data_IF_532934942015
#
_entry.id   IF_532934942015
#
_cell.length_a   1.000
_cell.length_b   1.000
_cell.length_c   1.000
_cell.angle_alpha   90.00
_cell.angle_beta   90.00
_cell.angle_gamma   90.00
#
_symmetry.space_group_name_H-M   'P 1'
#
loop_
_entity.id
_entity.type
_entity.pdbx_description
1 polymer ?
#
# COMPACT_ATOMS: atom_id res chain seq x y z
N UNK A 1 -1.20 -13.67 -1.98
CA UNK A 1 -0.59 -12.55 -2.26
C UNK A 1 0.51 -13.03 -3.39
N UNK A 2 0.55 -12.22 -4.25
CA UNK A 2 1.44 -12.32 -5.05
C UNK A 2 2.85 -11.31 -4.37
N UNK A 3 4.35 -11.48 -5.22
CA UNK A 3 5.42 -11.07 -4.41
C UNK A 3 5.05 -9.92 -4.63
N UNK A 4 4.43 -9.06 -5.50
CA UNK A 4 4.37 -7.59 -6.29
C UNK A 4 2.99 -7.23 -5.76
N UNK A 5 2.94 -6.77 -4.67
CA UNK A 5 1.53 -6.20 -3.46
C UNK A 5 1.58 -4.53 -3.59
N UNK A 6 2.04 -4.31 -4.53
CA UNK A 6 1.79 -2.59 -4.90
C UNK A 6 0.31 -2.22 -5.28
N UNK A 7 -0.19 -1.02 -4.92
CA UNK A 7 -1.46 -0.28 -4.81
C UNK A 7 -1.03 0.89 -5.42
N UNK A 8 -1.97 1.40 -6.46
CA UNK A 8 -1.76 2.89 -6.10
C UNK A 8 -3.20 3.74 -6.19
N UNK A 9 -3.32 4.86 -5.49
CA UNK A 9 -4.35 5.32 -5.26
C UNK A 9 -4.52 6.48 -6.11
N UNK A 10 -5.43 7.06 -7.00
CA UNK A 10 -5.53 7.44 -8.60
C UNK A 10 -5.50 9.32 -7.79
N UNK A 11 -5.18 10.43 -8.38
CA UNK A 11 -5.82 11.63 -8.42
C UNK A 11 -7.01 11.97 -8.75
N UNK A 12 -7.94 12.90 -7.92
CA UNK A 12 -9.57 13.14 -8.45
C UNK A 12 -8.93 13.58 -10.16
N UNK A 13 -9.75 13.45 -10.92
CA UNK A 13 -9.85 13.48 -12.35
C UNK A 13 -9.45 13.07 -13.05
N UNK A 14 -8.87 11.86 -13.26
CA UNK A 14 -7.67 10.49 -13.70
C UNK A 14 -8.74 10.29 -14.63
N UNK A 15 -8.24 9.35 -15.90
CA UNK A 15 -9.26 8.92 -17.10
C UNK A 15 -10.18 7.39 -15.98
N UNK A 16 -9.43 6.90 -15.03
CA UNK A 16 -10.10 5.71 -15.02
C UNK A 16 -10.76 5.90 -13.03
N UNK A 17 -11.30 7.27 -13.07
CA UNK A 17 -12.73 7.29 -11.80
C UNK A 17 -13.32 6.64 -11.96
N UNK A 18 -14.54 6.55 -13.55
CA UNK A 18 -15.50 5.92 -13.80
C UNK A 18 -15.35 4.20 -13.38
N UNK A 19 -14.31 3.69 -13.46
CA UNK A 19 -14.21 2.30 -12.82
C UNK A 19 -13.73 2.39 -11.99
N UNK A 20 -13.02 2.93 -11.21
CA UNK A 20 -12.26 2.81 -9.69
C UNK A 20 -13.23 2.20 -8.82
N UNK A 21 -14.57 2.16 -8.44
CA UNK A 21 -15.16 0.97 -7.95
C UNK A 21 -15.39 0.21 -8.29
N UNK A 22 -14.77 -0.72 -9.18
CA UNK A 22 -14.22 -1.80 -9.76
C UNK A 22 -12.85 -2.66 -9.08
N UNK A 23 -12.13 -1.91 -8.06
CA UNK A 23 -11.23 -1.92 -7.31
C UNK A 23 -11.57 -2.16 -5.90
N UNK A 24 -10.62 -2.91 -4.74
CA UNK A 24 -10.72 -2.84 -4.04
C UNK A 24 -10.04 -1.21 -3.28
N UNK A 25 -10.93 -0.69 -2.62
CA UNK A 25 -10.40 0.45 -1.92
C UNK A 25 -10.41 1.31 -3.00
N UNK A 26 -10.60 1.03 -4.30
CA UNK A 26 -10.09 2.01 -5.15
C UNK A 26 -8.97 2.26 -5.97
N UNK A 27 -8.15 1.49 -5.18
CA UNK A 27 -6.52 0.88 -5.77
C UNK A 27 -6.14 -0.13 -7.12
N UNK A 28 -5.01 0.75 -7.76
CA UNK A 28 -5.21 -0.30 -9.04
C UNK A 28 -4.10 -0.95 -8.33
N UNK A 29 -4.06 -2.20 -8.74
CA UNK A 29 -2.68 -3.12 -8.73
C UNK A 29 -1.47 -2.77 -9.59
N UNK A 30 -0.54 -2.47 -9.63
CA UNK A 30 0.54 -2.06 -9.72
C UNK A 30 1.68 -3.40 -9.92
N UNK A 31 2.62 -3.51 -10.97
CA UNK A 31 3.49 -4.33 -11.14
C UNK A 31 4.73 -4.64 -10.56
N UNK A 32 5.06 -3.48 -10.38
CA UNK A 32 6.42 -3.07 -9.38
C UNK A 32 5.60 -1.66 -8.67
N UNK A 33 6.73 -1.60 -7.59
CA UNK A 33 6.58 -0.14 -6.60
C UNK A 33 7.04 0.93 -6.97
N UNK A 34 7.78 0.67 -8.68
CA UNK A 34 8.19 1.78 -9.28
C UNK A 34 7.63 1.92 -10.56
N UNK A 35 7.72 2.72 -11.67
CA UNK A 35 7.47 3.12 -12.66
C UNK A 35 8.47 1.87 -13.75
N UNK A 36 7.88 0.81 -14.52
CA UNK A 36 9.10 0.61 -15.29
C UNK A 36 9.56 0.60 -16.62
N UNK A 37 8.54 2.26 -17.45
CA UNK A 37 8.34 2.57 -18.77
C UNK A 37 8.94 3.72 -18.72
N UNK A 38 9.93 4.31 -19.79
CA UNK A 38 9.82 5.59 -20.29
C UNK A 38 9.91 5.25 -21.72
N UNK A 39 9.03 6.23 -22.38
CA UNK A 39 8.47 6.35 -23.93
C UNK A 39 9.05 7.81 -23.90
N UNK A 40 9.29 7.84 -24.94
CA UNK A 40 9.76 9.31 -25.59
C UNK A 40 8.75 9.74 -26.74
N UNK A 41 7.59 10.81 -25.92
CA UNK A 41 6.47 11.33 -26.71
C UNK A 41 6.85 12.02 -27.89
N UNK A 42 5.90 12.54 -28.67
CA UNK A 42 5.91 12.91 -30.13
C UNK A 42 6.60 14.74 -29.99
N UNK A 43 6.85 14.85 -28.70
CA UNK A 43 7.68 16.28 -28.64
C UNK A 43 9.41 15.74 -28.05
N UNK A 44 9.43 14.77 -27.87
CA UNK A 44 10.76 14.31 -27.34
C UNK A 44 10.67 14.40 -26.02
N UNK A 45 9.61 15.03 -25.25
CA UNK A 45 9.52 14.33 -23.63
C UNK A 45 9.59 12.77 -23.05
N UNK A 46 10.62 12.77 -22.24
CA UNK A 46 10.24 11.31 -21.28
C UNK A 46 9.07 11.30 -20.52
N UNK A 47 8.15 10.21 -20.86
CA UNK A 47 7.39 10.01 -20.29
C UNK A 47 7.38 8.98 -19.51
N UNK A 48 6.85 9.14 -18.18
CA UNK A 48 7.53 7.88 -17.13
C UNK A 48 5.65 7.04 -16.77
N UNK A 49 6.21 5.86 -17.54
CA UNK A 49 4.53 4.89 -17.45
C UNK A 49 5.23 3.95 -16.24
N UNK A 50 3.70 3.87 -15.32
CA UNK A 50 3.48 2.40 -14.46
C UNK A 50 2.98 1.56 -15.10
N UNK A 51 3.04 -0.06 -14.52
CA UNK A 51 2.27 -0.90 -15.65
C UNK A 51 1.21 -1.68 -14.40
N UNK A 52 0.15 -1.33 -14.73
CA UNK A 52 -1.28 -2.44 -14.23
C UNK A 52 -0.79 -3.81 -14.12
N UNK A 53 -0.97 -4.24 -13.09
CA UNK A 53 -0.53 -5.80 -12.79
C UNK A 53 -1.78 -6.81 -13.45
N UNK A 54 -1.23 -7.21 -14.67
CA UNK A 54 -2.41 -7.65 -15.77
C UNK A 54 -2.72 -9.41 -14.81
N UNK A 55 -1.77 -9.98 -13.98
CA UNK A 55 -2.13 -11.07 -13.46
C UNK A 55 -2.99 -11.17 -12.10
N UNK A 56 -3.11 -9.52 -11.55
CA UNK A 56 -3.92 -9.50 -10.12
C UNK A 56 -5.39 -8.43 -10.79
N UNK A 57 -5.49 -8.58 -12.04
CA UNK A 57 -6.79 -8.25 -13.04
C UNK A 57 -7.85 -8.59 -13.02
N UNK A 58 -8.87 -9.31 -12.65
CA UNK A 58 -10.50 -9.72 -13.05
C UNK A 58 -10.44 -9.16 -14.36
N UNK A 59 -11.62 -10.42 -15.17
CA UNK A 59 -11.68 -9.73 -16.46
C UNK A 59 -12.86 -8.49 -16.53
N UNK A 60 -13.18 -8.21 -15.75
CA UNK A 60 -14.23 -7.40 -15.70
C UNK A 60 -13.24 -5.77 -15.93
N UNK A 61 -12.25 -5.85 -14.59
CA UNK A 61 -10.96 -4.99 -14.44
C UNK A 61 -10.36 -4.40 -16.30
N UNK A 62 -9.90 -5.67 -16.27
CA UNK A 62 -9.26 -5.51 -17.46
C UNK A 62 -9.85 -4.98 -18.47
N UNK A 63 -10.83 -5.24 -19.07
CA UNK A 63 -12.03 -4.52 -20.27
C UNK A 63 -11.79 -3.31 -19.91
N UNK A 64 -12.34 -2.65 -18.63
CA UNK A 64 -12.72 -1.62 -18.49
C UNK A 64 -11.55 -0.71 -18.62
N UNK A 65 -10.60 -1.26 -18.00
CA UNK A 65 -9.41 -0.42 -18.26
C UNK A 65 -9.04 -0.21 -20.11
N UNK A 66 -9.16 -1.64 -20.85
CA UNK A 66 -9.18 -1.71 -22.07
C UNK A 66 -10.04 -0.46 -23.02
N UNK A 67 -11.27 -0.72 -22.27
CA UNK A 67 -12.25 0.21 -22.97
C UNK A 67 -12.09 1.78 -22.84
N UNK A 68 -11.54 2.28 -21.79
CA UNK A 68 -10.91 4.02 -21.95
C UNK A 68 -10.13 3.93 -22.08
N UNK A 69 -9.10 2.93 -22.18
CA UNK A 69 -7.76 3.83 -23.04
C UNK A 69 -8.11 3.50 -24.58
N UNK A 70 -8.83 2.77 -25.05
CA UNK A 70 -9.06 2.58 -26.16
C UNK A 70 -10.36 3.63 -26.47
N UNK A 71 -11.17 3.55 -25.86
CA UNK A 71 -12.39 5.42 -26.19
C UNK A 71 -11.25 6.58 -26.08
N UNK A 72 -10.34 6.46 -25.28
CA UNK A 72 -9.29 7.58 -25.31
C UNK A 72 -8.05 8.25 -26.69
N UNK A 73 -7.70 6.84 -27.03
CA UNK A 73 -7.20 6.48 -28.78
C UNK A 73 -7.45 6.51 -29.76
N UNK A 74 -9.38 6.06 -29.92
CA UNK A 74 -10.06 5.96 -30.96
C UNK A 74 -9.38 4.23 -31.29
N UNK A 75 -9.10 3.49 -30.47
CA UNK A 75 -8.63 2.13 -30.82
C UNK A 75 -9.60 0.92 -30.37
N UNK A 76 -9.67 -0.03 -31.15
CA UNK A 76 -10.24 -1.65 -30.80
C UNK A 76 -9.71 -1.92 -29.17
N UNK A 77 -10.86 -1.91 -28.55
CA UNK A 77 -10.70 -2.37 -26.45
C UNK A 77 -10.12 -3.86 -26.96
N UNK A 78 -9.67 -4.32 -28.02
CA UNK A 78 -9.05 -5.71 -28.13
C UNK A 78 -7.69 -5.77 -28.70
N UNK A 79 -7.80 -4.57 -28.84
CA UNK A 79 -6.07 -4.45 -29.80
C UNK A 79 -5.44 -4.12 -28.75
N UNK A 80 -6.18 -2.76 -27.91
CA UNK A 80 -5.57 -2.49 -26.29
C UNK A 80 -5.60 -3.70 -25.25
N UNK A 81 -5.94 -4.68 -25.47
CA UNK A 81 -5.93 -5.50 -24.11
C UNK A 81 -4.66 -6.44 -24.84
N UNK A 82 -4.95 -6.99 -26.16
CA UNK A 82 -3.46 -7.74 -26.89
C UNK A 82 -2.05 -7.42 -26.94
N UNK A 83 -1.92 -5.65 -27.11
CA UNK A 83 -0.67 -5.05 -26.80
C UNK A 83 -0.71 -5.04 -24.85
N UNK A 84 -1.52 -5.17 -24.07
CA UNK A 84 -1.22 -5.00 -22.48
C UNK A 84 -0.92 -6.43 -22.44
N UNK A 85 -1.31 -7.42 -22.69
CA UNK A 85 -0.95 -9.14 -22.79
C UNK A 85 0.68 -9.06 -23.08
N UNK A 86 0.98 -8.70 -24.11
CA UNK A 86 2.19 -8.62 -24.90
C UNK A 86 3.26 -7.83 -23.95
N UNK A 87 2.82 -6.74 -23.31
CA UNK A 87 4.19 -5.79 -22.37
C UNK A 87 3.99 -6.02 -21.14
N UNK A 88 2.55 -7.49 -20.59
CA UNK A 88 2.71 -7.58 -19.19
C UNK A 88 1.84 -6.52 -18.46
N UNK A 89 1.24 -6.02 -18.50
CA UNK A 89 0.38 -4.98 -18.10
C UNK A 89 -0.13 -3.71 -19.10
N UNK A 90 -1.16 -3.20 -18.32
CA UNK A 90 -1.83 -1.26 -18.65
C UNK A 90 -0.55 -0.75 -18.64
N UNK A 91 -0.27 0.08 -19.55
CA UNK A 91 0.64 1.43 -18.90
C UNK A 91 -0.37 2.63 -18.71
N UNK A 92 0.11 2.99 -17.40
CA UNK A 92 -0.75 4.25 -16.68
C UNK A 92 0.42 5.51 -16.08
N UNK A 93 -0.24 6.82 -16.61
CA UNK A 93 1.16 8.23 -16.24
C UNK A 93 1.27 8.06 -14.90
N UNK A 94 2.04 8.11 -14.60
CA UNK A 94 2.88 8.63 -13.25
C UNK A 94 2.33 9.75 -12.45
N UNK A 95 2.03 10.81 -13.20
CA UNK A 95 1.23 12.29 -12.87
C UNK A 95 0.25 11.69 -12.40
N UNK A 96 -0.57 10.25 -12.55
CA UNK A 96 -2.15 10.56 -12.30
C UNK A 96 -1.98 9.91 -11.11
N UNK A 97 -0.87 9.34 -10.47
CA UNK A 97 -0.79 8.59 -8.83
C UNK A 97 -0.88 9.66 -7.75
N UNK A 98 -1.62 9.56 -6.47
CA UNK A 98 -1.98 10.29 -5.69
C UNK A 98 -1.09 9.61 -4.35
N UNK A 99 -1.23 8.09 -4.30
CA UNK A 99 -0.81 7.82 -3.16
C UNK A 99 0.02 5.92 -3.66
N UNK A 100 0.83 5.86 -3.44
CA UNK A 100 0.97 4.43 -2.93
C UNK A 100 1.29 3.61 -1.70
N UNK A 101 0.52 2.62 -1.76
CA UNK A 101 0.75 1.57 -0.86
C UNK A 101 1.67 0.24 -1.36
N UNK A 102 2.79 -0.32 -0.65
CA UNK A 102 3.57 -1.31 -0.83
C UNK A 102 3.59 -2.58 0.33
N UNK A 103 3.64 -3.76 -0.55
CA UNK A 103 3.95 -4.60 0.55
C UNK A 103 5.48 -4.74 0.66
N UNK A 104 5.92 -5.90 1.12
CA UNK A 104 7.24 -6.02 1.68
C UNK A 104 8.19 -5.35 0.76
N UNK A 105 8.00 -6.70 -0.28
CA UNK A 105 9.09 -6.03 -1.32
C UNK A 105 9.52 -4.52 -1.74
N UNK A 106 8.24 -3.22 -2.04
CA UNK A 106 8.38 -2.59 -2.09
C UNK A 106 9.13 -1.67 -1.15
N UNK A 107 9.21 -2.26 0.53
CA UNK A 107 10.03 -1.84 1.43
C UNK A 107 11.64 -2.04 1.05
N UNK A 108 11.88 -3.38 0.92
CA UNK A 108 12.93 -4.17 0.82
C UNK A 108 13.66 -3.26 -0.41
N UNK A 109 13.35 -3.48 -1.57
CA UNK A 109 13.62 -2.23 -2.74
C UNK A 109 14.23 -0.89 -2.28
N UNK A 110 13.02 -0.50 -1.92
CA UNK A 110 14.06 1.25 -1.45
C UNK A 110 15.07 0.75 -0.87
N UNK A 111 14.89 0.20 0.63
CA UNK A 111 16.31 -0.07 0.89
C UNK A 111 17.42 -0.49 0.32
N UNK A 112 17.11 -1.31 -0.60
CA UNK A 112 18.38 -1.88 -1.40
C UNK A 112 18.89 -0.44 -2.37
N UNK A 113 17.59 0.03 -2.74
CA UNK A 113 18.18 1.38 -3.18
C UNK A 113 18.98 2.77 -2.99
N UNK A 114 18.39 2.59 -1.14
CA UNK A 114 19.12 3.58 -0.53
C UNK A 114 20.86 2.97 0.17
N UNK A 115 20.96 1.45 0.24
CA UNK A 115 22.27 1.10 0.00
C UNK A 115 22.98 1.62 -1.16
N UNK A 116 22.50 1.21 -2.11
CA UNK A 116 23.22 1.49 -3.40
C UNK A 116 23.71 2.96 -3.13
N UNK A 117 22.91 3.79 -3.16
CA UNK A 117 23.32 5.42 -3.09
C UNK A 117 24.17 5.50 -1.88
N UNK A 118 24.41 4.59 -0.94
CA UNK A 118 25.47 5.09 0.14
C UNK A 118 26.47 4.56 -0.21
N UNK A 119 26.81 3.43 -0.59
CA UNK A 119 28.03 2.27 -0.89
C UNK A 119 28.66 2.78 -2.31
N UNK A 120 27.95 2.86 -3.05
CA UNK A 120 28.34 3.48 -4.65
C UNK A 120 29.19 4.61 -4.57
N UNK A 121 30.25 4.61 -5.26
CA UNK A 121 31.37 5.72 -6.05
C UNK A 121 30.18 6.87 -6.63
N UNK A 122 30.09 7.91 -5.77
CA UNK A 122 28.91 8.91 -6.23
C UNK A 122 29.62 10.09 -7.21
N UNK A 123 28.85 10.42 -8.24
CA UNK A 123 27.56 9.72 -8.56
C UNK A 123 28.07 8.22 -9.46
N UNK A 124 26.82 7.59 -9.08
CA UNK A 124 27.30 5.80 -9.12
C UNK A 124 27.07 6.18 -11.24
N UNK A 125 28.52 5.43 -11.27
CA UNK A 125 28.40 5.06 -12.65
C UNK A 125 27.27 4.76 -13.47
N UNK A 126 27.04 4.58 -14.86
CA UNK A 126 26.33 3.83 -15.54
C UNK A 126 26.27 2.53 -15.32
N UNK A 127 27.43 1.92 -15.18
CA UNK A 127 27.36 0.34 -15.31
C UNK A 127 27.05 -0.03 -13.83
N UNK A 128 27.13 0.77 -12.82
CA UNK A 128 26.81 0.15 -10.94
C UNK A 128 25.30 0.79 -11.47
N UNK A 129 24.90 1.15 -12.01
CA UNK A 129 23.30 1.31 -12.20
C UNK A 129 22.78 0.19 -13.06
N UNK A 130 23.54 -0.37 -14.11
CA UNK A 130 22.74 -1.62 -14.80
C UNK A 130 23.39 -2.55 -14.13
N UNK A 131 23.90 -2.87 -12.93
CA UNK A 131 24.34 -3.69 -12.22
C UNK A 131 23.28 -4.21 -11.13
N UNK A 132 22.82 -2.75 -10.61
CA UNK A 132 21.96 -3.02 -9.89
C UNK A 132 20.77 -3.22 -10.20
N UNK A 133 20.43 -2.17 -11.38
CA UNK A 133 19.14 -2.77 -12.42
C UNK A 133 18.43 -3.81 -12.71
N UNK A 134 19.70 -4.26 -13.10
CA UNK A 134 19.89 -6.05 -13.35
C UNK A 134 19.24 -6.68 -12.63
N UNK A 135 20.22 -6.89 -11.39
CA UNK A 135 20.11 -7.20 -9.71
C UNK A 135 18.80 -7.44 -9.53
N UNK A 136 17.85 -6.02 -9.08
CA UNK A 136 16.66 -5.99 -8.73
C UNK A 136 15.53 -6.53 -9.80
N UNK A 137 15.85 -6.57 -11.18
CA UNK A 137 14.99 -6.73 -12.20
C UNK A 137 15.03 -8.98 -12.03
N UNK A 138 16.42 -9.46 -12.51
CA UNK A 138 16.60 -11.01 -11.95
C UNK A 138 15.76 -11.80 -10.62
N UNK A 139 15.95 -10.59 -9.68
CA UNK A 139 15.38 -11.16 -8.19
C UNK A 139 14.16 -11.10 -7.81
N UNK A 140 13.27 -9.99 -8.20
CA UNK A 140 12.51 -9.66 -8.00
C UNK A 140 11.23 -9.53 -8.89
N UNK A 141 11.52 -9.03 -10.49
CA UNK A 141 10.69 -9.52 -11.26
C UNK A 141 10.50 -10.67 -12.00
N UNK A 142 11.89 -11.49 -12.50
CA UNK A 142 11.58 -12.39 -12.95
C UNK A 142 11.90 -14.21 -11.95
N UNK A 143 12.63 -13.26 -11.31
CA UNK A 143 13.25 -14.52 -9.85
C UNK A 143 12.22 -14.73 -8.66
N UNK A 144 12.34 -15.51 -8.17
CA UNK A 144 11.08 -16.53 -6.79
C UNK A 144 12.05 -15.38 -5.41
N UNK A 145 12.51 -14.35 -5.60
CA UNK A 145 13.15 -13.89 -4.09
C UNK A 145 11.74 -13.20 -3.57
N UNK A 146 11.40 -13.73 -2.21
CA UNK A 146 10.37 -13.56 -1.14
C UNK A 146 11.28 -12.42 -0.17
N UNK A 147 10.70 -11.01 -0.04
CA UNK A 147 10.90 -10.43 0.77
C UNK A 147 10.60 -10.50 2.42
N UNK A 148 11.91 -9.84 3.21
CA UNK A 148 11.33 -10.09 4.87
C UNK A 148 9.60 -9.72 4.94
N UNK A 149 8.75 -10.37 6.02
CA UNK A 149 7.59 -10.24 6.43
C UNK A 149 7.96 -8.33 7.21
N UNK A 150 6.91 -7.84 6.91
CA UNK A 150 6.90 -6.52 8.00
C UNK A 150 5.81 -6.39 8.53
N UNK A 151 5.58 -6.88 9.80
CA UNK A 151 4.65 -6.88 10.86
C UNK A 151 4.42 -5.54 11.76
N UNK A 152 5.18 -4.50 11.72
CA UNK A 152 5.71 -3.38 12.29
C UNK A 152 6.47 -2.56 11.70
N UNK A 153 6.41 -1.01 12.64
CA UNK A 153 7.11 0.05 11.90
C UNK A 153 8.55 -0.39 12.20
N UNK A 154 8.95 -0.84 13.08
CA UNK A 154 10.09 -1.45 13.74
C UNK A 154 11.10 -2.25 12.57
N UNK A 155 10.40 -3.05 11.60
CA UNK A 155 11.15 -3.79 10.42
C UNK A 155 11.29 -2.87 9.54
N UNK A 156 10.56 -1.88 8.97
CA UNK A 156 10.59 -0.69 7.92
C UNK A 156 12.46 -0.04 8.48
N UNK A 157 13.33 0.19 7.35
CA UNK A 157 14.56 0.52 7.48
C UNK A 157 14.28 2.14 8.32
N UNK A 158 14.97 2.29 9.23
CA UNK A 158 14.93 3.86 9.80
C UNK A 158 14.94 5.21 8.76
N UNK A 159 15.79 4.97 7.33
CA UNK A 159 15.37 5.73 6.38
C UNK A 159 14.72 6.15 5.65
N UNK A 160 13.82 4.94 5.71
CA UNK A 160 12.29 5.09 5.09
C UNK A 160 10.97 5.31 6.19
N UNK A 161 11.30 5.64 6.94
CA UNK A 161 10.22 5.79 8.25
C UNK A 161 9.73 7.32 7.98
N UNK A 162 8.50 7.48 7.70
CA UNK A 162 7.88 9.03 7.87
C UNK A 162 6.19 8.81 8.81
N UNK A 163 6.29 10.07 9.63
CA UNK A 163 5.31 10.30 10.03
C UNK A 163 3.92 9.46 9.55
N UNK A 164 3.98 9.75 8.45
CA UNK A 164 2.39 9.09 7.72
C UNK A 164 2.47 7.89 7.55
N UNK A 165 3.37 6.90 6.97
CA UNK A 165 4.04 6.14 7.56
C UNK A 165 3.91 5.25 9.00
N UNK A 166 4.00 5.74 9.83
CA UNK A 166 4.67 5.10 11.50
C UNK A 166 2.50 5.58 12.00
N UNK A 167 1.83 6.33 11.14
CA UNK A 167 0.47 6.76 11.53
C UNK A 167 -0.50 5.45 10.83
N UNK A 168 0.06 4.85 9.44
CA UNK A 168 -0.57 4.27 8.71
C UNK A 168 -0.61 2.83 9.55
N UNK A 169 0.40 2.15 9.87
CA UNK A 169 0.68 1.04 10.83
C UNK A 169 0.32 1.13 11.98
N UNK A 170 -0.16 2.27 12.53
CA UNK A 170 -0.87 2.13 13.76
C UNK A 170 -2.18 2.30 13.75
N UNK A 171 -3.40 2.97 12.45
CA UNK A 171 -3.99 2.88 12.20
C UNK A 171 -4.61 1.36 12.06
N UNK A 172 -3.56 0.28 10.41
CA UNK A 172 -3.73 -0.64 10.52
C UNK A 172 -3.99 -1.67 11.62
N UNK A 173 -3.35 -1.33 12.87
CA UNK A 173 -3.19 -1.92 14.22
C UNK A 173 -4.47 -1.78 14.93
N UNK A 174 -5.18 -0.66 14.57
CA UNK A 174 -6.58 -0.36 15.32
C UNK A 174 -7.96 -0.96 14.72
N UNK A 175 -7.79 -0.64 13.10
CA UNK A 175 -8.61 -1.16 12.22
C UNK A 175 -9.02 -2.70 12.36
N UNK A 176 -7.64 -3.57 12.28
CA UNK A 176 -7.57 -5.15 12.76
C UNK A 176 -8.12 -5.39 14.10
N UNK A 177 -7.47 -4.51 15.49
CA UNK A 177 -8.43 -5.30 16.25
C UNK A 177 -9.36 -4.75 16.74
N UNK A 178 -10.36 -3.41 16.00
CA UNK A 178 -11.34 -3.25 15.67
C UNK A 178 -12.29 -4.63 15.04
N UNK A 179 -11.61 -4.89 14.10
CA UNK A 179 -12.39 -5.90 12.93
C UNK A 179 -12.44 -7.48 14.07
N UNK A 180 -11.44 -7.54 14.43
CA UNK A 180 -11.24 -9.05 15.86
C UNK A 180 -11.96 -8.91 17.16
N UNK A 181 -12.22 -7.55 17.75
CA UNK A 181 -12.42 -7.19 19.29
C UNK A 181 -14.26 -7.17 19.33
N UNK A 182 -15.08 -7.83 18.10
CA UNK A 182 -16.47 -8.35 18.59
C UNK A 182 -17.35 -7.27 18.79
N UNK A 183 -16.89 -6.01 19.00
CA UNK A 183 -17.03 -4.96 19.68
C UNK A 183 -19.15 -4.83 19.77
N UNK A 184 -19.82 -4.89 20.48
CA UNK A 184 -21.63 -4.44 20.55
C UNK A 184 -21.32 -2.52 20.41
N UNK A 185 -22.74 -2.46 19.80
CA UNK A 185 -22.81 -1.04 19.73
C UNK A 185 -23.00 -0.07 21.25
N UNK A 186 -22.68 -1.05 22.55
CA UNK A 186 -22.85 -0.30 23.61
C UNK A 186 -21.42 -0.74 23.05
N UNK A 187 -20.74 -1.16 23.28
CA UNK A 187 -18.99 -1.47 23.23
C UNK A 187 -18.50 0.43 22.40
N UNK A 188 -19.22 0.47 21.44
CA UNK A 188 -18.79 1.49 21.13
C UNK A 188 -19.36 2.80 21.53
N UNK A 189 -20.43 2.71 21.76
CA UNK A 189 -21.22 4.06 22.50
C UNK A 189 -20.19 4.59 24.06
N UNK A 190 -20.31 3.23 24.51
CA UNK A 190 -19.62 3.70 25.57
C UNK A 190 -18.10 4.14 25.78
N UNK A 191 -17.69 3.55 24.54
CA UNK A 191 -16.04 3.96 24.49
C UNK A 191 -15.00 3.26 24.68
N UNK A 192 -15.46 1.77 24.89
CA UNK A 192 -15.29 0.41 25.44
C UNK A 192 -13.43 0.62 24.06
N UNK A 193 -14.06 0.47 22.89
CA UNK A 193 -13.40 0.25 21.60
C UNK A 193 -12.34 1.43 21.38
N UNK A 194 -12.91 2.46 21.42
CA UNK A 194 -12.10 3.51 21.89
C UNK A 194 -10.51 3.16 22.43
N UNK A 195 -11.11 2.93 24.27
CA UNK A 195 -10.06 2.28 25.34
C UNK A 195 -9.14 2.10 24.34
N UNK A 196 -9.49 0.70 23.94
CA UNK A 196 -8.60 -0.44 23.45
C UNK A 196 -7.74 -0.41 22.43
N UNK A 197 -8.45 0.73 21.38
CA UNK A 197 -7.56 1.08 20.96
C UNK A 197 -6.39 2.16 20.71
N UNK A 198 -6.61 2.79 21.68
CA UNK A 198 -5.67 3.52 22.38
C UNK A 198 -4.62 2.83 23.24
N UNK A 199 -4.88 1.79 23.86
CA UNK A 199 -3.93 1.44 24.44
C UNK A 199 -3.38 -0.02 23.35
N UNK A 200 -3.65 -0.09 22.28
CA UNK A 200 -3.07 -0.63 21.22
C UNK A 200 -1.85 0.12 20.72
N UNK A 201 -2.37 1.46 20.28
CA UNK A 201 -1.25 2.58 19.52
C UNK A 201 -0.48 2.79 20.42
N UNK A 202 -0.56 3.41 21.83
CA UNK A 202 0.29 3.90 23.18
C UNK A 202 -0.05 3.22 24.43
N UNK A 203 0.82 1.86 24.22
CA UNK A 203 0.93 0.70 25.09
C UNK A 203 2.05 1.64 26.25
N UNK A 204 2.24 2.27 26.10
CA UNK A 204 3.22 2.84 27.48
C UNK A 204 2.00 3.75 28.55
N UNK A 205 1.10 4.29 27.98
CA UNK A 205 -0.04 4.60 28.44
C UNK A 205 -1.07 3.67 29.00
N UNK A 206 -1.57 3.51 30.06
CA UNK A 206 -3.04 2.52 30.73
C UNK A 206 -4.16 3.60 30.50
N UNK A 207 -4.97 3.23 29.72
CA UNK A 207 -6.10 4.28 29.32
C UNK A 207 -7.12 3.21 29.95
N UNK A 208 -8.54 3.25 30.84
CA UNK A 208 -9.24 3.02 31.08
C UNK A 208 -10.81 3.84 30.75
N UNK A 209 -11.45 3.12 31.17
CA UNK A 209 -12.89 3.41 31.03
C UNK A 209 -13.22 4.02 32.26
N UNK A 210 -13.48 5.72 32.50
CA UNK A 210 -13.52 6.39 33.77
C UNK A 210 -15.31 5.72 34.36
N UNK A 211 -14.45 5.27 35.79
CA UNK A 211 -15.83 4.30 36.13
C UNK A 211 -16.32 3.11 36.42
N UNK A 212 -15.88 2.37 35.05
CA UNK A 212 -15.50 1.02 35.03
C UNK A 212 -13.79 -0.02 36.16
N UNK A 213 -13.22 0.96 36.31
CA UNK A 213 -12.33 0.31 37.31
C UNK A 213 -13.01 -0.28 38.56
N UNK A 214 -13.78 0.89 39.03
CA UNK A 214 -14.74 0.78 40.12
C UNK A 214 -15.82 -0.45 40.42
N UNK A 215 -15.82 -1.10 39.29
CA UNK A 215 -17.09 -2.00 39.11
C UNK A 215 -16.94 -3.67 39.24
N UNK A 216 -15.08 -3.93 38.71
CA UNK A 216 -14.34 -5.09 38.28
C UNK A 216 -13.78 -5.27 39.72
N UNK A 217 -13.47 -4.45 40.58
CA UNK A 217 -12.69 -5.13 42.03
C UNK A 217 -13.72 -4.85 42.71
N UNK A 218 -13.89 -5.74 43.91
CA UNK A 218 -14.25 -5.92 44.96
C UNK A 218 -14.81 -4.98 45.84
N UNK A 219 -15.51 -4.15 45.89
CA UNK A 219 -15.68 -3.12 46.97
C UNK A 219 -16.90 -3.12 46.99
N UNK A 220 -18.36 -3.43 46.76
CA UNK A 220 -19.45 -3.59 47.76
C UNK A 220 -18.98 -4.12 48.63
N UNK A 221 -18.51 -3.23 49.32
CA UNK A 221 -18.52 -3.63 51.21
C UNK A 221 -19.56 -3.60 51.67
N UNK A 222 -20.40 -4.22 51.64
CA UNK A 222 -22.20 -4.35 52.36
C UNK A 222 -22.29 -4.27 53.72
N UNK A 223 -21.16 -3.80 54.41
CA UNK A 223 -21.01 -3.38 55.88
C UNK A 223 -20.88 -1.90 56.10
N UNK A 224 -21.21 -1.64 55.67
CA UNK A 224 -21.66 0.24 56.20
C UNK A 224 -23.36 0.25 56.18
N UNK A 225 -23.89 -0.91 56.76
CA UNK A 225 -25.17 -0.24 57.28
C UNK A 225 -25.06 0.70 58.37
N UNK A 226 -25.34 1.20 59.10
CA UNK A 226 -25.23 2.41 59.74
C UNK A 226 -24.42 3.34 60.69
N UNK A 227 -24.78 5.26 60.52
CA UNK A 227 -26.09 5.26 61.36
C UNK A 227 -26.84 6.06 60.20
#
# INVERSE_FOLDING_TARGET
MTKHDTWVKLKPGNPYEPILDLFPDGMIPMRDPFPLERVTAVDGEQVVLWIVDLERLGSIQANAIAQIIAHHRGADPNVVAAEATSVGGFSMKHEWVDFIWCGPEGFQRQKELADFFETAPQPPSARAYREFYNSQHERWIEGEEVPPPINSIEDVDPRLRTPELERAFKMRKVESAMANGNYSVLDVLTGRAMVDSLNIIDPENSYSLVGYDEFDEDEFNEDEIYE
#
